data_IF_938960582710
#
_entry.id   IF_938960582710
#
_cell.length_a   1.000
_cell.length_b   1.000
_cell.length_c   1.000
_cell.angle_alpha   90.00
_cell.angle_beta   90.00
_cell.angle_gamma   90.00
#
_symmetry.space_group_name_H-M   'P 1'
#
loop_
_entity.id
_entity.type
_entity.pdbx_description
1 polymer ?
#
# COMPACT_ATOMS: atom_id res chain seq x y z
N UNK A 1 25.61 -25.75 73.06
CA UNK A 1 25.36 -25.25 71.81
C UNK A 1 27.39 -25.64 70.77
N UNK A 2 26.54 -26.96 70.03
CA UNK A 2 28.26 -27.07 69.41
C UNK A 2 28.60 -26.35 68.58
N UNK A 3 30.08 -26.51 67.96
CA UNK A 3 30.16 -25.84 67.00
C UNK A 3 29.59 -26.18 65.27
N UNK A 4 29.15 -27.31 65.08
CA UNK A 4 28.26 -28.07 64.09
C UNK A 4 26.92 -27.40 64.15
N UNK A 5 26.28 -26.98 65.03
CA UNK A 5 24.88 -26.28 65.18
C UNK A 5 25.42 -24.77 64.73
N UNK A 6 26.19 -24.12 65.14
CA UNK A 6 26.44 -22.85 64.82
C UNK A 6 26.94 -22.68 63.11
N UNK A 7 27.64 -23.50 62.80
CA UNK A 7 28.20 -23.74 61.24
C UNK A 7 26.35 -24.06 60.40
N UNK A 8 25.62 -25.16 60.97
CA UNK A 8 24.62 -24.88 60.03
C UNK A 8 23.20 -24.14 60.09
N UNK A 9 23.76 -22.81 61.25
CA UNK A 9 22.56 -21.85 61.49
C UNK A 9 23.13 -20.97 60.17
N UNK A 10 24.45 -20.68 60.35
CA UNK A 10 25.11 -20.05 59.38
C UNK A 10 24.57 -20.26 58.02
N UNK A 11 24.96 -21.59 57.49
CA UNK A 11 25.04 -21.73 55.74
C UNK A 11 23.30 -22.09 55.62
N UNK A 12 22.23 -22.10 56.38
CA UNK A 12 20.76 -21.96 56.76
C UNK A 12 20.73 -20.46 56.11
N UNK A 13 21.04 -19.52 56.97
CA UNK A 13 21.41 -18.02 57.16
C UNK A 13 21.28 -18.01 55.43
N UNK A 14 22.67 -17.97 55.21
CA UNK A 14 22.94 -17.40 53.63
C UNK A 14 22.36 -18.01 52.25
N UNK A 15 21.98 -19.37 52.96
CA UNK A 15 21.14 -20.16 51.61
C UNK A 15 19.64 -19.24 51.48
N UNK A 16 18.87 -19.12 53.28
CA UNK A 16 17.97 -18.03 52.62
C UNK A 16 18.08 -16.61 52.40
N UNK A 17 19.21 -15.91 52.45
CA UNK A 17 19.69 -14.57 51.65
C UNK A 17 19.62 -14.66 49.94
N UNK A 18 20.15 -15.70 49.81
CA UNK A 18 20.57 -16.38 48.80
C UNK A 18 18.72 -16.49 47.70
N UNK A 19 17.99 -17.33 48.31
CA UNK A 19 16.70 -17.24 48.03
C UNK A 19 15.99 -15.82 47.75
N UNK A 20 15.97 -15.27 49.02
CA UNK A 20 15.43 -13.95 48.67
C UNK A 20 16.30 -12.88 47.67
N UNK A 21 17.17 -12.94 47.54
CA UNK A 21 17.71 -12.18 46.24
C UNK A 21 17.48 -12.74 45.08
N UNK A 22 17.06 -14.07 44.80
CA UNK A 22 16.80 -14.49 43.86
C UNK A 22 15.74 -13.98 43.41
N UNK A 23 14.64 -14.13 44.49
CA UNK A 23 13.33 -13.74 44.06
C UNK A 23 12.88 -12.22 44.24
N UNK A 24 13.54 -11.13 44.82
CA UNK A 24 13.35 -9.98 44.75
C UNK A 24 14.22 -9.71 43.23
N UNK A 25 15.26 -10.22 42.94
CA UNK A 25 15.29 -9.95 41.13
C UNK A 25 14.47 -10.21 39.98
N UNK A 26 13.82 -11.85 40.42
CA UNK A 26 13.07 -11.72 39.58
C UNK A 26 11.74 -11.22 39.49
N UNK A 27 11.06 -10.35 40.38
CA UNK A 27 10.39 -9.66 40.91
C UNK A 27 10.56 -8.33 40.21
N UNK A 28 11.83 -7.87 40.17
CA UNK A 28 11.94 -7.05 39.86
C UNK A 28 12.36 -7.16 37.96
N UNK A 29 12.56 -8.12 37.60
CA UNK A 29 12.55 -8.38 35.98
C UNK A 29 11.19 -8.33 35.36
N UNK A 30 10.62 -9.14 36.58
CA UNK A 30 8.91 -9.50 35.73
C UNK A 30 8.07 -8.21 35.59
N UNK A 31 8.50 -7.46 37.11
CA UNK A 31 7.63 -5.77 36.75
C UNK A 31 8.47 -4.66 35.16
N UNK A 32 9.81 -5.06 35.31
CA UNK A 32 10.18 -4.25 34.17
C UNK A 32 9.40 -4.67 32.60
N UNK A 33 9.28 -5.96 32.61
CA UNK A 33 9.17 -6.98 31.38
C UNK A 33 7.52 -6.36 31.46
N UNK A 34 6.92 -6.49 32.11
CA UNK A 34 5.35 -6.25 31.73
C UNK A 34 4.86 -4.85 31.67
N UNK A 35 5.98 -3.53 31.83
CA UNK A 35 6.26 -2.38 31.66
C UNK A 35 6.14 -2.09 30.21
N UNK A 36 7.36 -2.93 29.64
CA UNK A 36 7.78 -3.18 28.15
C UNK A 36 7.02 -3.77 27.50
N UNK A 37 5.76 -4.60 27.91
CA UNK A 37 4.85 -5.04 27.20
C UNK A 37 3.64 -4.00 27.41
N UNK A 38 3.52 -3.81 28.12
CA UNK A 38 2.41 -2.67 28.17
C UNK A 38 2.70 -1.39 26.96
N UNK A 39 3.60 -0.77 27.14
CA UNK A 39 4.67 -0.07 26.03
C UNK A 39 4.22 -0.51 24.36
N UNK A 40 4.93 -1.91 24.45
CA UNK A 40 5.00 -2.23 23.07
C UNK A 40 2.89 -2.25 22.29
N UNK A 41 2.63 -2.71 23.72
CA UNK A 41 1.01 -3.03 22.94
C UNK A 41 0.47 -1.19 22.97
N UNK A 42 0.82 -0.48 23.91
CA UNK A 42 0.23 0.76 23.35
C UNK A 42 0.45 1.36 21.74
N UNK A 43 1.64 1.00 21.66
CA UNK A 43 2.65 1.46 20.38
C UNK A 43 1.84 0.59 18.80
N UNK A 44 1.74 -1.07 19.42
CA UNK A 44 1.30 -1.49 17.96
C UNK A 44 -0.26 -1.14 18.14
N UNK A 45 -1.04 -0.24 18.95
CA UNK A 45 -2.25 -0.08 18.53
C UNK A 45 -2.26 1.11 17.84
N UNK A 46 -1.33 2.13 18.65
CA UNK A 46 -1.03 3.23 17.40
C UNK A 46 -0.65 3.15 16.06
N UNK A 47 0.06 1.90 15.72
CA UNK A 47 0.19 1.74 14.66
C UNK A 47 -0.54 1.15 13.68
N UNK A 48 -1.46 0.57 14.39
CA UNK A 48 -3.24 -0.18 13.77
C UNK A 48 -3.84 0.55 13.32
N UNK A 49 -3.64 2.35 14.17
CA UNK A 49 -5.06 3.08 13.91
C UNK A 49 -4.20 3.93 12.82
N UNK A 50 -3.22 3.99 13.09
CA UNK A 50 -2.46 4.89 11.59
C UNK A 50 -2.21 3.80 10.16
N UNK A 51 -2.40 2.74 10.45
CA UNK A 51 -2.77 1.81 9.06
C UNK A 51 -4.33 1.34 8.76
N UNK A 52 -5.40 1.86 9.52
CA UNK A 52 -6.73 2.22 9.32
C UNK A 52 -6.50 3.09 8.96
N UNK A 53 -6.56 4.37 9.12
CA UNK A 53 -6.19 5.63 8.40
C UNK A 53 -5.75 5.83 7.25
N UNK A 54 -4.64 4.83 7.09
CA UNK A 54 -4.20 4.62 5.82
C UNK A 54 -4.87 4.33 4.94
N UNK A 55 -5.06 3.35 5.40
CA UNK A 55 -6.28 2.64 4.37
C UNK A 55 -7.78 3.31 4.04
N UNK A 56 -8.61 3.56 4.90
CA UNK A 56 -9.79 4.80 4.36
C UNK A 56 -9.35 5.90 3.38
N UNK A 57 -8.06 6.36 3.47
CA UNK A 57 -7.37 7.39 3.04
C UNK A 57 -7.21 6.88 1.16
N UNK A 58 -6.64 5.33 1.14
CA UNK A 58 -6.48 4.92 0.04
C UNK A 58 -7.46 4.48 -0.61
N UNK A 59 -8.53 3.97 0.10
CA UNK A 59 -10.12 3.87 -0.45
C UNK A 59 -10.63 4.94 -0.91
N UNK A 60 -10.87 5.53 -0.22
CA UNK A 60 -11.49 7.25 -0.88
C UNK A 60 -10.94 7.43 -2.22
N UNK A 61 -9.79 7.59 -1.78
CA UNK A 61 -9.14 8.19 -3.04
C UNK A 61 -8.94 7.27 -4.14
N UNK A 62 -9.08 5.62 -4.36
CA UNK A 62 -9.43 4.79 -5.09
C UNK A 62 -10.85 5.00 -5.90
N UNK A 63 -11.79 5.48 -4.70
CA UNK A 63 -13.09 5.86 -5.15
C UNK A 63 -13.38 6.76 -5.85
N UNK A 64 -12.88 8.19 -5.74
CA UNK A 64 -12.80 9.40 -6.12
C UNK A 64 -11.94 9.61 -7.26
N UNK A 65 -10.96 8.76 -7.83
CA UNK A 65 -10.34 8.64 -9.18
C UNK A 65 -11.10 8.08 -9.81
N UNK A 66 -11.63 6.66 -9.69
CA UNK A 66 -12.50 6.17 -10.55
C UNK A 66 -13.91 6.86 -10.78
N UNK A 67 -14.93 7.68 -9.89
CA UNK A 67 -16.03 8.39 -9.90
C UNK A 67 -15.45 9.99 -10.72
N UNK A 68 -14.50 10.53 -10.83
CA UNK A 68 -13.78 11.90 -11.12
C UNK A 68 -14.00 11.14 -13.32
N UNK A 69 -12.94 9.82 -13.34
CA UNK A 69 -12.92 9.02 -14.56
C UNK A 69 -14.12 8.80 -15.42
N UNK A 70 -15.03 8.11 -14.44
CA UNK A 70 -16.63 7.58 -14.63
C UNK A 70 -17.58 8.81 -15.02
N UNK A 71 -17.23 10.03 -14.66
CA UNK A 71 -18.39 11.05 -14.69
C UNK A 71 -18.16 12.34 -15.85
N UNK A 72 -16.46 12.12 -16.52
CA UNK A 72 -15.81 12.65 -17.44
C UNK A 72 -16.10 11.56 -18.70
N UNK A 73 -15.79 10.58 -18.26
CA UNK A 73 -16.12 9.64 -19.71
C UNK A 73 -17.64 10.07 -20.05
N UNK A 74 -18.46 9.88 -18.60
CA UNK A 74 -19.95 10.14 -19.21
C UNK A 74 -20.16 11.78 -20.26
N UNK A 75 -19.66 12.51 -19.57
CA UNK A 75 -19.97 14.23 -19.53
C UNK A 75 -19.18 14.10 -21.07
N UNK A 76 -18.10 13.41 -21.30
CA UNK A 76 -17.64 13.40 -22.82
C UNK A 76 -18.85 12.95 -23.93
N UNK A 77 -18.78 11.50 -22.92
CA UNK A 77 -20.12 10.84 -24.22
C UNK A 77 -21.52 11.85 -24.40
N UNK A 78 -21.95 12.50 -23.25
CA UNK A 78 -22.96 13.37 -23.73
C UNK A 78 -22.87 14.13 -24.88
N UNK A 79 -21.32 15.20 -24.48
CA UNK A 79 -21.41 15.97 -25.59
C UNK A 79 -20.85 16.21 -26.71
N UNK A 80 -20.22 14.57 -26.87
CA UNK A 80 -19.99 14.51 -28.22
C UNK A 80 -21.64 14.12 -28.95
N UNK A 81 -22.40 13.09 -28.18
CA UNK A 81 -23.86 12.76 -28.48
C UNK A 81 -24.73 14.19 -29.17
N UNK A 82 -24.45 14.81 -27.96
CA UNK A 82 -25.35 16.41 -28.44
C UNK A 82 -24.73 17.14 -29.79
N UNK A 83 -23.34 17.13 -29.81
CA UNK A 83 -22.79 17.31 -30.65
C UNK A 83 -22.82 17.45 -32.59
N UNK A 84 -23.30 15.56 -32.41
CA UNK A 84 -23.65 15.86 -33.58
C UNK A 84 -24.82 15.84 -34.57
N UNK A 85 -25.79 16.26 -33.43
CA UNK A 85 -27.08 16.82 -33.86
C UNK A 85 -26.53 18.81 -34.88
N UNK A 86 -26.37 19.02 -34.51
CA UNK A 86 -25.74 20.39 -35.38
C UNK A 86 -24.53 20.72 -36.16
N UNK A 87 -23.86 19.40 -36.17
CA UNK A 87 -22.75 19.17 -37.44
C UNK A 87 -23.94 18.17 -38.42
N UNK A 88 -24.63 17.57 -38.15
CA UNK A 88 -25.44 16.86 -38.75
C UNK A 88 -26.76 17.48 -39.86
N UNK A 89 -26.98 19.17 -39.05
CA UNK A 89 -27.33 19.69 -39.89
C UNK A 89 -26.39 20.84 -40.86
N UNK A 90 -25.40 20.74 -40.11
CA UNK A 90 -24.36 21.60 -41.08
C UNK A 90 -23.98 20.50 -42.54
N UNK A 91 -24.46 19.81 -42.25
CA UNK A 91 -23.39 18.63 -43.46
C UNK A 91 -24.51 18.21 -44.28
N UNK A 92 -25.59 18.15 -44.08
CA UNK A 92 -26.77 18.65 -44.56
C UNK A 92 -26.83 19.14 -45.80
N UNK A 93 -26.49 20.40 -45.58
CA UNK A 93 -26.60 21.49 -46.54
C UNK A 93 -25.45 21.49 -47.45
N UNK A 94 -25.21 21.68 -48.40
CA UNK A 94 -24.59 21.47 -49.77
C UNK A 94 -23.37 23.00 -49.30
N UNK A 95 -23.76 24.03 -49.11
CA UNK A 95 -23.27 25.46 -48.91
C UNK A 95 -22.36 25.35 -47.52
N UNK A 96 -22.50 24.16 -46.45
CA UNK A 96 -21.74 24.44 -45.67
C UNK A 96 -21.17 22.98 -44.91
N UNK A 97 -21.31 22.10 -46.24
CA UNK A 97 -20.78 20.60 -45.65
C UNK A 97 -19.48 20.55 -45.53
N UNK A 98 -18.38 20.93 -46.33
CA UNK A 98 -17.08 21.41 -45.93
C UNK A 98 -16.37 21.80 -44.98
N UNK A 99 -17.18 22.71 -44.69
CA UNK A 99 -16.99 23.57 -43.28
C UNK A 99 -17.69 23.06 -42.22
N UNK A 100 -18.68 22.42 -42.21
CA UNK A 100 -19.37 21.57 -40.99
C UNK A 100 -18.32 20.52 -40.67
N UNK A 101 -17.66 19.62 -41.61
CA UNK A 101 -16.88 18.41 -41.42
C UNK A 101 -15.53 19.11 -40.85
N UNK A 102 -14.94 20.33 -41.52
CA UNK A 102 -14.08 20.73 -40.48
C UNK A 102 -13.90 21.44 -39.09
N UNK A 103 -15.30 21.84 -38.81
CA UNK A 103 -15.75 22.56 -37.35
C UNK A 103 -15.67 21.25 -36.83
N UNK A 104 -16.30 19.84 -37.04
CA UNK A 104 -16.59 18.86 -36.31
C UNK A 104 -15.58 18.35 -36.27
N UNK A 105 -14.58 18.06 -37.32
CA UNK A 105 -12.85 17.65 -36.74
C UNK A 105 -11.97 18.70 -35.86
N UNK A 106 -12.22 19.84 -35.48
CA UNK A 106 -11.65 20.51 -34.94
C UNK A 106 -12.76 20.36 -33.72
N UNK A 107 -13.75 20.71 -33.28
CA UNK A 107 -14.31 20.44 -32.06
C UNK A 107 -13.91 18.89 -31.24
N UNK A 108 -13.86 17.78 -32.10
CA UNK A 108 -13.82 16.56 -31.59
C UNK A 108 -11.84 16.67 -31.07
N UNK A 109 -11.11 16.91 -31.90
CA UNK A 109 -9.80 17.39 -31.46
C UNK A 109 -9.80 17.72 -30.41
N UNK A 110 -10.59 18.91 -29.86
CA UNK A 110 -10.30 20.20 -28.77
C UNK A 110 -10.97 19.32 -27.48
N UNK A 111 -12.09 18.67 -27.70
CA UNK A 111 -12.71 17.71 -26.86
C UNK A 111 -12.08 17.10 -26.15
N UNK A 112 -11.09 16.03 -27.32
CA UNK A 112 -10.04 14.86 -26.58
C UNK A 112 -9.40 15.87 -25.98
N UNK A 113 -8.72 16.74 -26.37
CA UNK A 113 -7.60 17.58 -25.24
C UNK A 113 -8.04 18.06 -24.00
N UNK A 114 -9.60 18.49 -23.92
CA UNK A 114 -9.86 19.24 -22.90
C UNK A 114 -10.29 18.12 -22.06
N UNK A 115 -10.96 16.53 -22.33
CA UNK A 115 -11.00 15.28 -21.35
C UNK A 115 -9.92 14.90 -21.19
N UNK A 116 -9.18 14.76 -22.27
CA UNK A 116 -7.66 13.94 -22.16
C UNK A 116 -7.08 14.68 -21.13
N UNK A 117 -7.27 15.84 -20.68
CA UNK A 117 -6.53 16.81 -19.47
C UNK A 117 -6.96 16.15 -17.98
N UNK A 118 -8.00 17.02 -17.85
CA UNK A 118 -9.10 16.40 -17.20
C UNK A 118 -8.46 14.79 -16.16
N UNK A 119 -8.77 14.13 -17.26
CA UNK A 119 -7.92 12.56 -16.76
C UNK A 119 -6.70 12.77 -16.49
N UNK A 120 -5.77 13.10 -16.97
CA UNK A 120 -4.38 13.25 -16.75
C UNK A 120 -3.98 14.16 -15.36
N UNK A 121 -4.97 15.31 -15.23
CA UNK A 121 -4.90 16.11 -14.21
C UNK A 121 -5.64 14.97 -13.31
N UNK A 122 -6.82 14.25 -12.74
CA UNK A 122 -7.26 13.39 -12.07
C UNK A 122 -5.98 12.05 -11.78
N UNK A 123 -5.42 11.75 -13.00
CA UNK A 123 -4.74 10.43 -12.02
C UNK A 123 -2.87 11.34 -11.85
N UNK A 124 -2.95 12.50 -11.97
CA UNK A 124 -1.34 13.30 -11.71
C UNK A 124 -1.76 13.67 -9.69
N UNK A 125 -2.90 14.05 -9.44
CA UNK A 125 -3.10 13.94 -8.00
C UNK A 125 -3.44 12.79 -7.55
N UNK A 126 -3.74 11.54 -8.65
CA UNK A 126 -3.88 10.62 -7.81
C UNK A 126 -2.33 9.81 -7.42
N UNK A 127 -1.73 9.97 -8.21
CA UNK A 127 -0.07 9.60 -7.99
C UNK A 127 0.58 10.91 -6.93
N UNK A 128 0.24 11.97 -6.57
CA UNK A 128 1.18 12.56 -5.83
C UNK A 128 0.47 12.45 -4.61
N UNK A 129 -1.28 11.80 -4.73
CA UNK A 129 -1.61 12.03 -3.43
C UNK A 129 -0.87 10.39 -2.52
N UNK A 130 -1.07 9.54 -3.37
CA UNK A 130 -0.30 8.18 -2.91
C UNK A 130 0.79 8.57 -2.49
N UNK A 131 2.10 9.41 -3.34
CA UNK A 131 3.40 9.68 -2.77
C UNK A 131 3.54 10.62 -1.47
N UNK A 132 2.21 11.20 -1.08
CA UNK A 132 2.40 11.68 -0.01
C UNK A 132 1.70 10.92 1.39
N UNK A 133 1.16 10.34 1.35
CA UNK A 133 0.40 8.92 2.01
C UNK A 133 1.49 7.57 2.41
N UNK A 134 2.30 7.44 1.61
CA UNK A 134 3.58 6.45 1.83
C UNK A 134 3.26 5.49 0.92
N UNK A 135 1.54 5.28 -0.04
CA UNK A 135 0.56 4.19 -0.86
C UNK A 135 2.13 3.72 -1.72
N UNK A 136 2.43 2.80 -1.92
CA UNK A 136 3.25 2.39 -3.22
C UNK A 136 2.43 2.44 -3.97
N UNK A 137 3.35 2.78 -5.19
CA UNK A 137 2.48 2.96 -6.38
C UNK A 137 2.12 1.30 -7.36
N UNK A 138 0.81 1.41 -7.53
CA UNK A 138 0.48 0.23 -8.32
C UNK A 138 1.34 0.44 -9.47
N UNK A 139 2.20 -0.74 -9.94
CA UNK A 139 2.87 -0.59 -11.20
C UNK A 139 4.34 -1.08 -10.52
N UNK A 140 5.24 -0.96 -9.87
CA UNK A 140 6.46 -1.89 -9.66
C UNK A 140 6.69 -3.30 -9.80
N UNK A 141 5.47 -3.76 -9.64
CA UNK A 141 5.64 -5.46 -9.73
C UNK A 141 5.30 -5.68 -10.77
N UNK A 142 5.90 -5.83 -11.85
CA UNK A 142 5.86 -6.55 -13.12
C UNK A 142 7.50 -7.01 -13.65
N UNK A 143 8.19 -7.05 -12.98
CA UNK A 143 9.64 -7.41 -12.98
C UNK A 143 10.57 -8.41 -12.30
N UNK A 144 10.21 -9.40 -11.41
CA UNK A 144 10.73 -10.32 -11.03
C UNK A 144 9.69 -11.71 -10.50
N UNK A 145 9.45 -12.28 -11.26
CA UNK A 145 9.16 -13.25 -11.52
C UNK A 145 9.42 -14.21 -12.80
N UNK A 146 10.99 -14.40 -13.47
CA UNK A 146 11.19 -15.34 -14.81
C UNK A 146 12.34 -15.23 -14.59
N UNK A 147 13.44 -15.81 -13.08
CA UNK A 147 14.39 -16.53 -12.84
C UNK A 147 14.26 -18.18 -11.93
N UNK A 148 12.95 -18.30 -11.47
CA UNK A 148 12.73 -19.85 -10.88
C UNK A 148 12.38 -20.68 -11.84
N UNK A 149 12.87 -20.92 -12.56
CA UNK A 149 12.34 -22.17 -13.55
C UNK A 149 13.36 -22.38 -14.76
N UNK A 150 14.46 -22.96 -14.33
CA UNK A 150 15.29 -23.82 -15.40
C UNK A 150 15.64 -25.30 -14.21
N UNK A 151 14.20 -25.93 -14.19
CA UNK A 151 14.59 -27.49 -13.73
C UNK A 151 15.86 -27.94 -15.22
N UNK A 152 16.83 -28.67 -14.26
CA UNK A 152 17.74 -29.54 -15.07
C UNK A 152 17.54 -30.79 -14.69
N UNK A 153 16.96 -31.38 -15.83
CA UNK A 153 17.02 -33.18 -15.47
C UNK A 153 17.97 -33.95 -14.82
N UNK A 154 17.86 -34.74 -14.03
CA UNK A 154 18.86 -35.97 -13.32
C UNK A 154 18.89 -36.75 -15.01
N UNK A 155 20.30 -36.53 -15.44
CA UNK A 155 21.23 -38.26 -16.28
C UNK A 155 22.54 -38.26 -15.46
N UNK A 156 22.66 -39.27 -14.78
CA UNK A 156 23.21 -40.56 -15.12
C UNK A 156 24.28 -40.60 -15.98
N UNK A 157 25.46 -41.42 -15.47
CA UNK A 157 25.89 -42.20 -16.25
C UNK A 157 27.58 -41.62 -16.65
N UNK A 158 28.77 -41.94 -15.77
CA UNK A 158 29.88 -41.72 -16.98
C UNK A 158 31.16 -41.35 -16.36
N UNK A 159 32.21 -42.19 -15.78
CA UNK A 159 33.05 -42.60 -16.27
C UNK A 159 34.81 -41.86 -15.35
N UNK A 160 35.47 -42.83 -14.67
CA UNK A 160 37.02 -43.29 -14.89
C UNK A 160 37.91 -41.65 -14.07
N UNK A 161 38.56 -42.92 -13.89
CA UNK A 161 40.45 -42.51 -13.30
C UNK A 161 40.53 -41.48 -11.85
N UNK A 162 40.74 -42.11 -10.81
CA UNK A 162 42.35 -41.97 -10.42
C UNK A 162 42.01 -42.63 -8.75
#
# INVERSE_FOLDING_TARGET
MDLIEYGLAILALTLVVLVYQGVAKLSQQTQALSLRLREDAARLLELRYQQTLQWQMEDAQEFVETFVESGTATVRGLHMGISRIPFGMLEANAMTRDTGKVVRETHDLISDVVYGSIRGVNKSVGILGRSVLGAKPKGADKGLDKSANKHRPLDEDGESDR
#
